data_IF_683863454294
#
_entry.id   IF_683863454294
#
_cell.length_a   1.000
_cell.length_b   1.000
_cell.length_c   1.000
_cell.angle_alpha   90.00
_cell.angle_beta   90.00
_cell.angle_gamma   90.00
#
_symmetry.space_group_name_H-M   'P 1'
#
loop_
_entity.id
_entity.type
_entity.pdbx_description
1 polymer ?
#
# COMPACT_ATOMS: atom_id res chain seq x y z
N UNK A 1 0.17 -33.72 15.66
CA UNK A 1 -0.54 -33.02 14.84
C UNK A 1 -1.66 -31.48 14.91
N UNK A 2 -2.12 -31.02 14.73
CA UNK A 2 -2.09 -29.38 15.03
C UNK A 2 -3.58 -29.13 15.45
N UNK A 3 -3.38 -29.37 16.36
CA UNK A 3 -4.23 -29.13 17.77
C UNK A 3 -4.50 -28.07 18.03
N UNK A 4 -3.08 -27.23 18.51
CA UNK A 4 -3.28 -26.26 19.61
C UNK A 4 -3.71 -24.56 19.13
N UNK A 5 -3.87 -24.26 17.61
CA UNK A 5 -4.11 -22.99 16.96
C UNK A 5 -5.67 -23.04 17.12
N UNK A 6 -6.36 -24.58 16.28
CA UNK A 6 -7.66 -24.43 16.55
C UNK A 6 -8.35 -24.20 17.48
N UNK A 7 -7.59 -24.26 19.10
CA UNK A 7 -8.84 -23.84 19.65
C UNK A 7 -8.50 -22.02 20.77
N UNK A 8 -8.10 -21.79 19.61
CA UNK A 8 -7.44 -20.30 20.49
C UNK A 8 -8.77 -19.25 20.06
N UNK A 9 -9.70 -19.30 19.34
CA UNK A 9 -10.41 -18.28 19.49
C UNK A 9 -11.66 -19.12 18.98
N UNK A 10 -13.13 -19.09 18.97
CA UNK A 10 -14.42 -19.77 18.47
C UNK A 10 -14.38 -20.57 17.46
N UNK A 11 -13.67 -19.78 16.11
CA UNK A 11 -13.73 -19.39 14.74
C UNK A 11 -12.53 -20.20 14.53
N UNK A 12 -11.81 -20.28 15.13
CA UNK A 12 -10.06 -20.34 14.61
C UNK A 12 -10.01 -21.55 13.56
N UNK A 13 -10.81 -22.60 13.61
CA UNK A 13 -11.11 -23.98 12.70
C UNK A 13 -12.16 -23.34 11.40
N UNK A 14 -12.43 -22.40 11.48
CA UNK A 14 -13.19 -22.12 10.14
C UNK A 14 -12.74 -20.72 9.26
N UNK A 15 -12.21 -19.66 10.26
CA UNK A 15 -11.62 -18.37 9.43
C UNK A 15 -10.35 -18.31 9.96
N UNK A 16 -9.62 -17.42 9.35
CA UNK A 16 -8.29 -17.06 9.72
C UNK A 16 -8.78 -15.73 9.66
N UNK A 17 -7.30 -14.92 9.93
CA UNK A 17 -7.14 -13.31 10.32
C UNK A 17 -8.06 -12.42 9.28
N UNK A 18 -9.05 -11.57 9.70
CA UNK A 18 -9.12 -10.58 8.42
C UNK A 18 -8.61 -10.30 7.89
N UNK A 19 -8.34 -10.10 6.35
CA UNK A 19 -7.75 -9.61 5.31
C UNK A 19 -7.81 -7.87 5.47
N UNK A 20 -6.70 -7.09 4.91
CA UNK A 20 -6.94 -5.55 4.98
C UNK A 20 -8.00 -5.41 3.36
N UNK A 21 -8.80 -4.40 3.82
CA UNK A 21 -9.43 -3.74 2.37
C UNK A 21 -8.72 -4.24 1.25
N UNK A 22 -8.80 -4.04 0.31
CA UNK A 22 -8.31 -3.87 -1.23
C UNK A 22 -8.17 -2.27 -1.26
N UNK A 23 -9.29 -1.51 -1.26
CA UNK A 23 -9.18 -0.13 -0.49
C UNK A 23 -8.10 1.01 -0.12
N UNK A 24 -7.71 0.14 0.90
CA UNK A 24 -6.45 0.74 2.49
C UNK A 24 -5.32 0.15 1.15
N UNK A 25 -4.77 -1.10 0.91
CA UNK A 25 -3.86 -1.42 0.26
C UNK A 25 -3.68 -0.86 -0.99
N UNK A 26 -4.67 -0.13 -1.80
CA UNK A 26 -3.97 0.11 -2.96
C UNK A 26 -3.70 1.80 -3.21
N UNK A 27 -4.48 1.98 -1.68
CA UNK A 27 -3.88 3.69 -1.40
C UNK A 27 -2.62 3.64 -0.65
N UNK A 28 -2.29 2.77 0.06
CA UNK A 28 -0.72 2.26 0.74
C UNK A 28 0.42 2.02 -0.45
N UNK A 29 0.19 1.48 -1.50
CA UNK A 29 0.55 1.42 -2.64
C UNK A 29 1.35 2.52 -3.39
N UNK A 30 -0.19 3.24 -3.64
CA UNK A 30 -0.22 4.62 -4.28
C UNK A 30 0.96 5.70 -3.37
N UNK A 31 0.84 5.82 -1.90
CA UNK A 31 1.47 6.67 -1.37
C UNK A 31 2.77 6.19 -2.03
N UNK A 32 3.27 5.03 -1.56
CA UNK A 32 4.94 4.24 -1.49
C UNK A 32 5.38 4.71 -2.64
N UNK A 33 4.57 4.64 -3.99
CA UNK A 33 4.90 5.18 -5.37
C UNK A 33 5.17 6.62 -5.55
N UNK A 34 4.02 7.16 -5.44
CA UNK A 34 4.29 9.06 -5.10
C UNK A 34 5.67 9.23 -4.68
N UNK A 35 5.82 8.92 -3.08
CA UNK A 35 7.08 9.50 -2.34
C UNK A 35 8.16 8.87 -2.48
N UNK A 36 8.33 7.39 -3.22
CA UNK A 36 9.33 6.98 -3.17
C UNK A 36 9.73 5.88 -2.06
N UNK A 37 8.68 5.94 -1.06
CA UNK A 37 9.04 4.84 0.40
C UNK A 37 9.37 3.68 0.11
N UNK A 38 10.34 3.07 0.83
CA UNK A 38 10.18 1.73 1.16
C UNK A 38 8.82 1.19 1.48
N UNK A 39 8.88 0.28 1.81
CA UNK A 39 7.06 -0.73 2.25
C UNK A 39 7.87 -0.55 3.97
N UNK A 40 8.95 -0.51 4.71
CA UNK A 40 9.06 0.23 6.25
C UNK A 40 8.88 1.57 6.26
N UNK A 41 8.94 2.47 5.41
CA UNK A 41 9.05 3.80 5.65
C UNK A 41 7.36 4.34 5.24
N UNK A 42 7.09 3.89 4.04
CA UNK A 42 5.51 4.06 3.94
C UNK A 42 4.80 3.70 5.59
N UNK A 43 4.62 2.40 6.21
CA UNK A 43 3.91 1.89 7.42
C UNK A 43 3.95 3.26 8.06
N UNK A 44 5.56 3.13 8.45
CA UNK A 44 6.18 4.34 9.82
C UNK A 44 5.27 5.62 9.43
N UNK A 45 5.65 5.70 8.08
CA UNK A 45 4.71 7.58 7.88
C UNK A 45 3.35 7.37 7.88
N UNK A 46 2.98 5.98 7.81
CA UNK A 46 1.22 6.52 7.99
C UNK A 46 0.73 6.09 9.20
N UNK A 47 1.87 5.49 9.95
CA UNK A 47 1.19 5.68 11.65
C UNK A 47 1.33 6.69 12.33
N UNK A 48 2.11 7.74 12.13
CA UNK A 48 2.57 8.81 12.26
C UNK A 48 2.02 10.30 12.02
N UNK A 49 1.06 10.08 10.77
CA UNK A 49 0.78 11.14 10.24
C UNK A 49 -0.76 10.81 9.63
N UNK A 50 -1.64 11.76 10.62
CA UNK A 50 -3.20 11.71 10.14
C UNK A 50 -3.54 11.58 8.91
N UNK A 51 -3.06 12.66 7.87
CA UNK A 51 -3.36 12.67 6.35
C UNK A 51 -3.46 11.43 5.80
N UNK A 52 -1.90 11.19 6.30
CA UNK A 52 -1.86 9.66 5.22
C UNK A 52 -2.98 8.68 5.56
N UNK A 53 -3.22 8.72 6.72
CA UNK A 53 -4.56 7.49 7.42
C UNK A 53 -5.89 8.16 6.80
N UNK A 54 -6.13 9.30 6.67
CA UNK A 54 -7.27 9.48 6.49
C UNK A 54 -7.54 9.32 4.43
N UNK A 55 -5.99 9.50 3.92
CA UNK A 55 -6.11 9.30 2.43
C UNK A 55 -6.51 7.74 2.31
N UNK A 56 -5.34 6.88 3.11
CA UNK A 56 -5.84 5.71 3.32
C UNK A 56 -6.93 4.84 3.68
N UNK A 57 -7.78 6.00 4.04
CA UNK A 57 -9.18 5.40 4.83
C UNK A 57 -8.91 4.17 5.71
N UNK A 58 -7.81 4.11 6.68
CA UNK A 58 -7.61 3.73 7.94
C UNK A 58 -8.41 4.08 9.36
N UNK A 59 -8.52 5.38 9.37
CA UNK A 59 -9.16 5.67 10.44
C UNK A 59 -8.29 6.02 11.90
N UNK A 60 -8.96 5.25 12.43
CA UNK A 60 -7.92 5.35 14.27
C UNK A 60 -7.83 3.64 14.04
N UNK A 61 -8.12 2.83 13.14
CA UNK A 61 -7.31 1.69 12.95
C UNK A 61 -6.16 1.01 12.87
N UNK A 62 -5.80 0.21 13.17
CA UNK A 62 -4.47 -0.31 12.74
C UNK A 62 -3.84 -0.15 11.66
N UNK A 63 -2.50 0.60 11.51
CA UNK A 63 -1.87 0.83 10.09
C UNK A 63 -1.63 -0.72 9.35
N UNK A 64 -1.79 -1.37 8.02
CA UNK A 64 -1.21 -2.77 7.67
C UNK A 64 0.31 -2.50 7.95
N UNK A 65 1.05 -3.64 7.87
CA UNK A 65 2.42 -3.87 8.87
C UNK A 65 2.89 -3.58 6.78
N UNK A 66 3.91 -3.54 7.04
CA UNK A 66 5.52 -3.68 6.01
C UNK A 66 4.79 -5.08 5.48
N UNK A 67 4.42 -6.07 5.75
CA UNK A 67 4.84 -7.64 4.99
C UNK A 67 3.58 -7.54 4.55
N UNK A 68 2.84 -7.28 5.14
CA UNK A 68 0.87 -7.33 4.46
C UNK A 68 1.18 -7.08 3.23
N UNK A 69 1.57 -5.73 3.44
CA UNK A 69 1.37 -4.68 1.81
C UNK A 69 2.38 -5.72 1.02
N UNK A 70 3.47 -5.49 1.26
CA UNK A 70 4.59 -6.82 0.43
C UNK A 70 4.33 -7.63 -0.27
N UNK A 71 3.12 -8.54 0.31
CA UNK A 71 2.75 -9.80 0.14
C UNK A 71 1.58 -9.54 -1.15
N UNK A 72 0.95 -8.61 -0.70
CA UNK A 72 -0.12 -8.24 -1.64
C UNK A 72 0.27 -7.88 -2.78
N UNK A 73 1.14 -6.58 -2.83
CA UNK A 73 1.99 -6.27 -3.91
C UNK A 73 2.94 -7.21 -4.88
N UNK A 74 3.28 -7.73 -4.30
CA UNK A 74 3.51 -9.14 -5.20
C UNK A 74 2.84 -9.86 -5.93
N UNK A 75 1.79 -10.53 -5.48
CA UNK A 75 0.62 -10.90 -5.60
C UNK A 75 -0.25 -10.31 -6.68
N UNK A 76 -0.23 -8.70 -6.77
CA UNK A 76 -0.69 -7.75 -8.04
C UNK A 76 0.07 -7.91 -8.85
N UNK A 77 1.97 -8.26 -8.87
CA UNK A 77 3.07 -7.94 -9.45
C UNK A 77 3.37 -6.42 -9.87
N UNK A 78 4.20 -5.90 -10.70
CA UNK A 78 4.49 -4.78 -11.03
C UNK A 78 3.92 -4.32 -11.97
N UNK A 79 3.64 -4.96 -13.09
CA UNK A 79 2.66 -4.33 -14.23
C UNK A 79 1.18 -3.85 -14.06
N UNK A 80 0.56 -4.85 -12.86
CA UNK A 80 -0.72 -4.35 -12.23
C UNK A 80 -0.70 -2.66 -11.33
N UNK A 81 0.40 -3.15 -10.63
CA UNK A 81 0.90 -1.95 -9.94
C UNK A 81 1.23 -0.46 -10.61
N UNK A 82 2.07 -0.54 -11.99
CA UNK A 82 2.35 0.47 -12.81
C UNK A 82 0.62 1.13 -13.29
N UNK A 83 -0.18 0.11 -13.74
CA UNK A 83 -1.28 0.41 -14.48
C UNK A 83 -2.24 1.22 -13.16
N UNK A 84 -1.85 1.01 -11.61
CA UNK A 84 -2.66 1.63 -10.78
C UNK A 84 -2.21 3.37 -10.58
N UNK A 85 -0.97 3.36 -10.84
CA UNK A 85 -0.44 4.66 -10.19
C UNK A 85 -0.44 5.56 -11.59
N UNK A 86 -0.48 5.12 -12.89
CA UNK A 86 -0.80 5.44 -14.07
C UNK A 86 -2.19 6.00 -14.25
N UNK A 87 -3.26 4.99 -13.85
CA UNK A 87 -4.53 5.65 -13.57
C UNK A 87 -4.90 6.65 -12.85
N UNK A 88 -3.90 6.76 -11.51
CA UNK A 88 -4.32 7.77 -10.69
C UNK A 88 -3.48 8.95 -11.12
N UNK A 89 -2.74 9.07 -11.74
CA UNK A 89 -2.09 10.05 -12.19
C UNK A 89 -3.11 10.49 -13.33
N UNK A 90 -3.65 9.88 -14.16
CA UNK A 90 -4.44 10.41 -15.45
C UNK A 90 -5.65 10.77 -14.67
N UNK A 91 -6.06 10.00 -13.71
CA UNK A 91 -7.25 11.08 -12.94
C UNK A 91 -6.94 12.39 -12.24
N UNK A 92 -6.02 12.85 -11.86
CA UNK A 92 -5.24 13.97 -10.86
C UNK A 92 -5.38 15.15 -11.88
N UNK A 93 -4.51 14.36 -13.61
CA UNK A 93 -4.22 15.10 -15.40
C UNK A 93 -6.06 15.48 -15.34
N UNK A 94 -6.83 14.70 -15.27
CA UNK A 94 -8.68 14.99 -16.11
C UNK A 94 -9.30 15.83 -14.99
N UNK A 95 -8.59 15.48 -13.94
CA UNK A 95 -9.23 16.84 -12.45
C UNK A 95 -7.91 18.00 -12.30
N UNK A 96 -7.98 18.32 -13.55
CA UNK A 96 -6.41 19.80 -13.60
C UNK A 96 -5.76 19.69 -12.18
N UNK A 97 -5.51 18.36 -11.33
CA UNK A 97 -4.60 18.46 -10.02
C UNK A 97 -3.39 18.59 -10.64
N UNK A 98 -2.76 18.01 -11.44
CA UNK A 98 -1.52 17.83 -12.24
C UNK A 98 -1.85 17.57 -13.67
N UNK A 99 -0.17 18.19 -14.10
CA UNK A 99 -0.47 18.66 -15.75
C UNK A 99 0.04 17.40 -16.50
N UNK A 100 0.00 16.67 -15.78
CA UNK A 100 0.85 14.87 -16.20
C UNK A 100 2.22 15.35 -17.59
N UNK A 101 2.96 16.37 -17.05
CA UNK A 101 4.40 16.56 -17.60
C UNK A 101 4.89 15.73 -16.79
N UNK A 102 5.94 14.82 -17.90
CA UNK A 102 7.03 13.79 -17.03
C UNK A 102 8.33 14.80 -16.74
N UNK A 103 8.34 14.39 -15.12
CA UNK A 103 9.06 14.86 -14.45
C UNK A 103 10.45 14.43 -15.07
N UNK A 104 11.40 15.58 -15.18
CA UNK A 104 13.08 14.85 -15.41
C UNK A 104 13.59 14.80 -14.09
N UNK A 105 14.42 13.78 -13.67
CA UNK A 105 15.23 14.23 -12.13
C UNK A 105 16.44 13.81 -13.10
N UNK A 106 17.40 14.58 -12.10
CA UNK A 106 18.80 14.28 -12.60
C UNK A 106 19.06 12.94 -11.53
N UNK A 107 19.12 11.98 -11.76
CA UNK A 107 20.38 10.90 -11.08
C UNK A 107 21.12 10.46 -11.89
N UNK A 108 22.26 10.23 -11.27
CA UNK A 108 23.53 9.43 -11.91
C UNK A 108 23.19 8.26 -11.67
N UNK A 109 23.45 7.32 -12.83
CA UNK A 109 24.05 6.13 -12.84
C UNK A 109 25.05 5.30 -11.63
N UNK A 110 24.55 4.92 -10.48
CA UNK A 110 25.86 4.04 -9.59
C UNK A 110 25.88 2.85 -10.26
N UNK A 111 27.64 2.54 -10.94
CA UNK A 111 27.80 1.09 -11.18
C UNK A 111 27.25 -0.19 -9.67
N UNK A 112 26.50 -1.15 -10.33
CA UNK A 112 26.91 -2.17 -9.73
C UNK A 112 27.31 -3.37 -9.79
#
# INVERSE_FOLDING_TARGET
>A
MKTGLETRWPASRRRGREGTSAEVVLRMLVLKHLYGLSYADRERQVRANLVYRAFARIGCERVPDEQTILTIAKALGPEVIAALHQRVVGLAVSAGVATGRRMRIDTTVVET
#
